data_IF_036012286381
#
_entry.id   IF_036012286381
#
_cell.length_a   1.000
_cell.length_b   1.000
_cell.length_c   1.000
_cell.angle_alpha   90.00
_cell.angle_beta   90.00
_cell.angle_gamma   90.00
#
_symmetry.space_group_name_H-M   'P 1'
#
loop_
_entity.id
_entity.type
_entity.pdbx_description
1 polymer ?
#
# COMPACT_ATOMS: atom_id res chain seq x y z
N UNK A 1 6.40 4.07 -20.38
CA UNK A 1 4.87 4.29 -19.86
C UNK A 1 5.60 4.27 -18.35
N UNK A 2 5.57 5.39 -18.11
CA UNK A 2 6.42 6.10 -16.52
C UNK A 2 5.31 6.58 -15.64
N UNK A 3 4.59 4.89 -15.79
CA UNK A 3 3.11 5.55 -14.54
C UNK A 3 3.92 4.85 -13.16
N UNK A 4 4.85 4.55 -12.99
CA UNK A 4 5.70 4.43 -11.48
C UNK A 4 6.35 5.44 -11.00
N UNK A 5 6.62 6.27 -11.95
CA UNK A 5 7.48 7.82 -11.61
C UNK A 5 7.22 8.46 -10.68
N UNK A 6 5.98 8.25 -10.36
CA UNK A 6 5.65 9.24 -9.65
C UNK A 6 4.79 8.93 -8.43
N UNK A 7 5.17 8.06 -7.78
CA UNK A 7 4.38 6.60 -6.52
C UNK A 7 4.22 7.36 -5.06
N UNK A 8 4.89 8.49 -5.56
CA UNK A 8 5.29 9.63 -4.34
C UNK A 8 3.62 10.22 -3.35
N UNK A 9 3.11 10.80 -4.81
CA UNK A 9 2.09 11.41 -4.90
C UNK A 9 0.73 10.53 -4.55
N UNK A 10 0.64 9.65 -4.97
CA UNK A 10 -0.20 8.48 -4.57
C UNK A 10 0.17 8.05 -3.04
N UNK A 11 1.46 7.51 -2.69
CA UNK A 11 1.81 7.24 -1.22
C UNK A 11 1.67 7.92 -0.38
N UNK A 12 1.84 9.00 -0.70
CA UNK A 12 0.97 10.56 0.27
C UNK A 12 -0.42 10.47 0.26
N UNK A 13 -1.12 10.57 -0.24
CA UNK A 13 -2.46 9.88 -0.40
C UNK A 13 -2.75 8.83 0.47
N UNK A 14 -2.41 7.75 0.13
CA UNK A 14 -2.72 6.71 1.16
C UNK A 14 -2.26 7.13 2.68
N UNK A 15 -1.10 7.40 2.73
CA UNK A 15 -0.76 8.10 4.33
C UNK A 15 -1.66 9.16 4.91
N UNK A 16 -1.82 9.80 4.18
CA UNK A 16 -3.10 10.53 4.60
C UNK A 16 -4.21 10.29 5.03
N UNK A 17 -5.33 9.56 4.17
CA UNK A 17 -6.17 8.20 3.81
C UNK A 17 -6.04 7.41 5.35
N UNK A 18 -5.07 6.71 5.82
CA UNK A 18 -4.62 5.64 6.52
C UNK A 18 -4.99 6.74 8.02
N UNK A 19 -4.12 8.12 7.83
CA UNK A 19 -4.16 8.53 9.39
C UNK A 19 -5.71 9.48 9.65
N UNK A 20 -6.65 9.58 8.83
CA UNK A 20 -7.83 9.81 8.72
C UNK A 20 -8.69 8.83 8.86
N UNK A 21 -8.27 7.27 8.87
CA UNK A 21 -9.16 6.13 9.24
C UNK A 21 -8.67 6.05 10.69
N UNK A 22 -7.83 5.95 11.22
CA UNK A 22 -7.42 6.11 12.53
C UNK A 22 -7.77 6.77 13.56
N UNK A 23 -8.07 7.88 13.04
CA UNK A 23 -8.56 9.31 13.99
C UNK A 23 -10.02 9.47 14.41
N UNK A 24 -10.71 8.61 13.13
CA UNK A 24 -11.82 8.39 13.13
C UNK A 24 -12.33 6.93 13.87
N UNK A 25 -11.90 5.96 13.23
CA UNK A 25 -11.87 4.34 14.18
C UNK A 25 -11.15 4.62 15.72
N UNK A 26 -10.52 4.96 15.89
CA UNK A 26 -9.45 5.12 17.54
C UNK A 26 -10.60 4.58 18.58
N UNK A 27 -11.72 5.38 18.43
CA UNK A 27 -12.43 4.70 20.08
C UNK A 27 -13.32 3.27 19.61
N UNK A 28 -13.87 3.25 18.82
CA UNK A 28 -15.23 2.14 17.93
C UNK A 28 -13.86 0.98 17.75
N UNK A 29 -12.91 1.09 17.42
CA UNK A 29 -11.66 -0.32 17.28
C UNK A 29 -10.97 -0.42 18.73
N UNK A 30 -11.27 0.23 19.50
CA UNK A 30 -10.63 0.11 21.13
C UNK A 30 -11.41 -1.55 21.28
N UNK A 31 -10.67 -2.48 21.47
CA UNK A 31 -11.06 -3.69 22.29
C UNK A 31 -11.91 -3.87 23.46
N UNK A 32 -13.23 -3.99 23.30
CA UNK A 32 -14.02 -4.08 24.70
C UNK A 32 -13.84 -6.00 25.34
N UNK A 33 -14.07 -5.56 26.82
CA UNK A 33 -14.29 -7.01 27.87
C UNK A 33 -15.43 -7.53 26.80
N UNK A 34 -16.57 -7.19 26.76
CA UNK A 34 -17.60 -7.87 25.93
C UNK A 34 -17.71 -8.13 24.69
N UNK A 35 -16.53 -7.55 23.57
CA UNK A 35 -16.56 -8.24 22.49
C UNK A 35 -16.35 -9.76 22.78
N UNK A 36 -16.35 -10.34 21.31
CA UNK A 36 -16.43 -11.52 21.06
C UNK A 36 -14.62 -11.91 20.73
N UNK A 37 -14.19 -12.75 21.02
CA UNK A 37 -13.14 -13.12 20.55
C UNK A 37 -12.05 -12.85 19.36
N UNK A 38 -13.66 -13.24 18.09
CA UNK A 38 -12.86 -12.89 16.75
C UNK A 38 -13.40 -11.15 16.62
N UNK A 39 -14.18 -10.65 17.32
CA UNK A 39 -14.18 -9.29 17.04
C UNK A 39 -13.30 -8.43 17.67
N UNK A 40 -12.83 -8.64 18.71
CA UNK A 40 -11.52 -8.57 19.47
C UNK A 40 -9.80 -8.71 18.16
N UNK A 41 -9.89 -9.77 17.86
CA UNK A 41 -8.98 -9.86 16.74
C UNK A 41 -8.53 -9.26 15.63
N UNK A 42 -10.10 -8.95 14.97
CA UNK A 42 -10.26 -8.48 14.31
C UNK A 42 -10.07 -6.76 14.54
N UNK A 43 -10.31 -6.41 15.32
CA UNK A 43 -10.10 -4.71 15.86
C UNK A 43 -9.01 -4.61 16.04
N UNK A 44 -7.82 -5.44 16.19
CA UNK A 44 -6.21 -5.63 16.56
C UNK A 44 -5.45 -5.57 15.56
N UNK A 45 -6.07 -6.74 14.22
CA UNK A 45 -5.67 -6.62 13.21
C UNK A 45 -5.49 -5.64 12.81
N UNK A 46 -7.00 -4.30 12.20
CA UNK A 46 -7.61 -3.31 11.84
C UNK A 46 -6.40 -2.56 11.90
N UNK A 47 -5.98 -2.12 13.81
CA UNK A 47 -4.89 -1.30 14.37
C UNK A 47 -3.68 -2.16 13.79
N UNK A 48 -3.26 -2.87 13.54
CA UNK A 48 -2.25 -3.06 13.17
C UNK A 48 -2.03 -3.20 11.63
N UNK A 49 -3.07 -3.36 10.57
CA UNK A 49 -2.88 -2.69 9.49
C UNK A 49 -2.71 -1.40 9.21
N UNK A 50 -3.68 -0.50 9.90
CA UNK A 50 -3.80 0.52 9.80
C UNK A 50 -1.98 1.46 9.87
N UNK A 51 -1.56 1.18 10.81
CA UNK A 51 -0.45 2.19 11.62
C UNK A 51 0.70 0.59 10.21
N UNK A 52 0.35 -0.34 10.24
CA UNK A 52 1.65 -1.00 9.01
C UNK A 52 1.83 -0.33 8.03
N UNK A 53 0.50 0.32 6.98
CA UNK A 53 -0.15 0.68 6.28
C UNK A 53 0.72 1.89 6.04
N UNK A 54 0.09 2.81 6.83
CA UNK A 54 1.21 3.88 7.41
C UNK A 54 2.43 4.29 6.84
N UNK A 55 3.55 3.34 7.78
CA UNK A 55 4.69 3.23 7.99
C UNK A 55 5.27 2.54 6.21
N UNK A 56 5.11 1.83 5.85
CA UNK A 56 5.41 1.26 4.68
C UNK A 56 4.87 2.34 3.83
N UNK A 57 3.90 3.40 3.10
CA UNK A 57 4.23 4.25 2.75
C UNK A 57 4.93 5.13 2.99
N UNK A 58 4.97 5.52 4.46
CA UNK A 58 6.60 6.58 5.07
C UNK A 58 8.00 6.08 4.23
N UNK A 59 7.73 4.56 4.23
CA UNK A 59 9.35 4.04 3.77
C UNK A 59 9.36 4.61 2.50
N UNK A 60 7.87 4.26 1.74
CA UNK A 60 7.88 4.75 -0.13
C UNK A 60 8.89 5.64 -0.26
N UNK A 61 7.84 7.03 0.20
CA UNK A 61 8.29 8.03 0.00
C UNK A 61 9.57 8.75 0.46
N UNK A 62 10.23 7.93 1.97
CA UNK A 62 11.42 8.18 2.06
C UNK A 62 12.73 7.95 0.90
N UNK A 63 12.39 6.49 0.65
CA UNK A 63 12.91 6.12 -0.21
C UNK A 63 13.05 6.58 -2.01
N UNK A 64 11.85 7.08 -2.12
CA UNK A 64 11.62 7.48 -3.23
C UNK A 64 12.82 8.70 -3.59
N UNK A 65 12.13 9.74 -2.41
CA UNK A 65 12.47 10.56 -2.06
C UNK A 65 13.98 11.13 -2.01
N UNK A 66 14.61 10.51 -1.20
CA UNK A 66 16.40 9.80 -1.40
C UNK A 66 17.07 9.52 -2.34
N UNK A 67 16.32 8.74 -3.16
CA UNK A 67 17.00 7.77 -4.39
C UNK A 67 16.68 9.40 -5.35
N UNK A 68 16.07 9.78 -5.61
CA UNK A 68 15.58 11.14 -6.36
C UNK A 68 16.74 12.05 -6.46
N UNK A 69 16.78 12.58 -4.45
CA UNK A 69 17.81 13.41 -4.68
C UNK A 69 19.23 12.84 -4.48
N UNK A 70 19.29 11.60 -4.44
CA UNK A 70 20.36 10.98 -4.62
C UNK A 70 21.14 11.51 -6.13
N UNK A 71 20.54 10.82 -7.22
CA UNK A 71 20.31 11.25 -8.32
C UNK A 71 20.77 12.35 -9.14
N UNK A 72 19.91 13.38 -8.43
CA UNK A 72 20.14 14.75 -8.82
C UNK A 72 21.09 15.29 -7.85
N UNK A 73 21.58 14.84 -6.90
CA UNK A 73 23.26 15.05 -6.33
C UNK A 73 24.43 14.80 -6.89
N UNK A 74 24.36 13.48 -7.34
CA UNK A 74 25.39 13.32 -7.99
C UNK A 74 25.56 13.44 -9.67
N UNK A 75 24.46 14.40 -9.69
CA UNK A 75 25.13 15.55 -11.12
C UNK A 75 24.41 15.37 -12.30
N UNK A 76 23.69 16.32 -13.32
CA UNK A 76 23.51 16.20 -14.55
C UNK A 76 24.36 15.99 -15.42
N UNK A 77 25.73 14.97 -15.58
CA UNK A 77 26.62 15.26 -16.40
C UNK A 77 26.46 13.22 -16.41
N UNK A 78 26.43 12.64 -15.34
CA UNK A 78 26.14 10.83 -16.14
C UNK A 78 25.10 11.05 -16.37
N UNK A 79 23.63 11.57 -16.07
CA UNK A 79 22.44 11.00 -16.75
C UNK A 79 22.15 11.31 -18.56
N UNK A 80 22.97 12.39 -18.57
CA UNK A 80 23.04 13.08 -19.97
C UNK A 80 24.04 12.06 -21.27
N UNK A 81 24.93 11.50 -20.61
CA UNK A 81 26.01 10.43 -21.33
C UNK A 81 25.50 8.64 -21.04
N UNK A 82 24.45 8.42 -19.84
CA UNK A 82 24.29 7.06 -19.86
C UNK A 82 22.41 7.15 -20.83
N UNK A 83 22.75 7.60 -21.76
CA UNK A 83 21.77 7.46 -23.34
C UNK A 83 21.72 6.37 -23.27
N UNK A 84 20.53 5.45 -22.88
CA UNK A 84 20.40 4.28 -23.37
C UNK A 84 18.84 4.05 -22.34
N UNK A 85 18.51 4.47 -21.25
CA UNK A 85 17.34 4.08 -20.25
C UNK A 85 16.35 4.96 -20.36
N UNK A 86 15.50 4.80 -21.07
CA UNK A 86 14.66 5.94 -21.49
C UNK A 86 13.42 6.63 -20.08
N UNK A 87 14.06 5.91 -18.69
CA UNK A 87 12.98 6.38 -18.08
C UNK A 87 14.03 6.11 -16.50
N UNK A 88 13.41 7.53 -15.22
CA UNK A 88 14.08 7.58 -14.15
C UNK A 88 14.14 5.99 -13.63
N UNK A 89 12.65 5.06 -13.89
CA UNK A 89 12.67 3.62 -13.35
C UNK A 89 14.01 2.71 -13.89
N UNK A 90 14.07 2.98 -15.27
CA UNK A 90 14.87 2.75 -15.41
C UNK A 90 16.54 2.34 -15.24
N UNK A 91 16.71 3.51 -14.96
CA UNK A 91 18.20 3.65 -13.89
C UNK A 91 17.93 3.43 -12.79
N UNK A 92 16.97 3.68 -11.94
CA UNK A 92 16.82 3.04 -10.57
C UNK A 92 17.12 1.20 -10.49
N UNK A 93 16.24 0.48 -11.29
CA UNK A 93 16.40 -0.67 -11.69
C UNK A 93 17.60 -0.82 -11.70
N UNK A 94 18.72 -0.32 -12.77
CA UNK A 94 20.06 -0.92 -13.60
C UNK A 94 20.73 -0.79 -12.53
N UNK A 95 21.24 0.15 -11.61
CA UNK A 95 22.10 0.46 -10.45
C UNK A 95 21.61 0.39 -9.39
N UNK A 96 20.45 0.48 -8.46
CA UNK A 96 19.39 0.75 -7.53
C UNK A 96 18.41 -0.15 -7.24
N UNK A 97 18.49 -1.45 -7.93
CA UNK A 97 17.82 -2.95 -7.71
C UNK A 97 16.83 -2.35 -6.67
N UNK A 98 17.77 -2.49 -5.57
CA UNK A 98 16.80 -2.76 -4.00
C UNK A 98 16.02 -1.66 -4.08
N UNK A 99 16.09 -0.38 -3.91
CA UNK A 99 15.33 0.81 -3.97
C UNK A 99 14.27 0.74 -5.03
N UNK A 100 14.72 0.37 -5.65
CA UNK A 100 13.36 0.16 -6.98
C UNK A 100 12.19 -0.69 -6.40
N UNK A 101 12.62 -2.14 -6.03
CA UNK A 101 11.84 -2.90 -5.38
C UNK A 101 11.77 -2.73 -4.06
N UNK A 102 12.08 -1.68 -3.01
CA UNK A 102 11.55 -0.96 -1.78
C UNK A 102 10.47 -0.48 -2.34
N UNK A 103 10.29 0.78 -3.08
CA UNK A 103 9.60 1.47 -3.30
C UNK A 103 8.23 0.57 -3.80
N UNK A 104 8.37 0.16 -4.62
CA UNK A 104 7.17 -0.73 -5.17
C UNK A 104 6.58 -1.96 -4.30
N UNK A 105 7.44 -2.13 -3.49
CA UNK A 105 6.45 -3.37 -2.73
C UNK A 105 6.15 -2.55 -1.39
N UNK A 106 6.76 -1.80 -0.44
CA UNK A 106 6.02 -1.04 0.44
C UNK A 106 5.16 -0.16 0.18
N UNK A 107 4.67 0.46 -1.21
CA UNK A 107 3.69 1.31 -1.78
C UNK A 107 2.57 -0.05 -1.92
N UNK A 108 2.39 -0.95 -2.62
CA UNK A 108 1.47 -2.01 -2.47
C UNK A 108 0.65 -2.59 -1.63
N UNK A 109 1.59 -2.75 -0.46
CA UNK A 109 1.55 -3.58 0.49
C UNK A 109 0.66 -2.85 1.32
N UNK A 110 1.39 -1.79 1.37
CA UNK A 110 0.86 -0.26 2.08
C UNK A 110 -1.05 -0.25 1.88
N UNK A 111 -1.25 -0.13 0.15
CA UNK A 111 -2.38 0.11 -0.05
C UNK A 111 -3.07 -1.28 0.35
N UNK A 112 -2.53 -1.94 0.44
CA UNK A 112 -4.11 -3.45 0.76
C UNK A 112 -3.50 -3.06 2.19
N UNK A 113 -3.11 -3.21 2.72
CA UNK A 113 -2.90 -3.25 4.37
C UNK A 113 -4.37 -1.71 4.77
N UNK A 114 -3.89 -1.12 3.98
CA UNK A 114 -5.38 -0.14 4.22
C UNK A 114 -6.38 -0.27 3.68
N UNK A 115 -6.80 -0.97 2.35
CA UNK A 115 -7.68 -1.83 1.78
C UNK A 115 -8.35 -2.75 3.00
N UNK A 116 -7.83 -3.81 3.24
CA UNK A 116 -7.98 -4.59 4.28
C UNK A 116 -8.32 -4.24 5.85
N UNK A 117 -7.75 -3.02 6.17
CA UNK A 117 -8.49 -2.41 7.00
C UNK A 117 -10.02 -2.02 6.96
N UNK A 118 -10.04 -1.18 6.01
CA UNK A 118 -11.27 -0.56 6.02
C UNK A 118 -12.25 -1.88 5.50
N UNK A 119 -12.26 -2.94 4.68
CA UNK A 119 -12.84 -4.46 4.76
C UNK A 119 -12.64 -5.05 5.96
N UNK A 120 -11.92 -4.78 6.74
CA UNK A 120 -12.46 -5.58 7.84
C UNK A 120 -12.86 -4.32 8.97
N UNK A 121 -13.07 -3.61 9.07
CA UNK A 121 -13.72 -2.54 9.61
C UNK A 121 -15.63 -2.33 9.40
N UNK A 122 -15.70 -2.61 8.23
CA UNK A 122 -17.13 -2.60 7.41
C UNK A 122 -17.53 -3.94 7.96
N UNK A 123 -17.04 -5.22 8.34
CA UNK A 123 -17.26 -6.70 8.67
C UNK A 123 -17.44 -6.79 10.07
N UNK A 124 -16.74 -5.83 10.65
CA UNK A 124 -17.17 -5.78 12.32
C UNK A 124 -18.62 -5.31 12.62
N UNK A 125 -19.55 -5.76 13.23
CA UNK A 125 -20.91 -5.51 13.35
C UNK A 125 -20.74 -4.44 14.53
N UNK A 126 -22.01 -3.53 13.99
CA UNK A 126 -21.99 -2.39 15.23
C UNK A 126 -23.00 -2.59 16.42
N UNK A 127 -22.85 -1.89 17.20
CA UNK A 127 -24.29 -2.36 18.54
C UNK A 127 -25.85 -2.29 17.92
N UNK A 128 -26.09 -1.87 16.89
CA UNK A 128 -27.55 -1.41 16.55
C UNK A 128 -27.51 -1.58 15.19
N UNK A 129 -26.82 -2.71 14.16
CA UNK A 129 -26.78 -2.44 13.45
C UNK A 129 -28.03 -3.50 12.51
N UNK A 130 -28.98 -3.41 11.67
CA UNK A 130 -29.93 -4.23 11.11
C UNK A 130 -29.37 -4.87 10.16
N UNK A 131 -29.94 -6.02 10.06
CA UNK A 131 -30.27 -6.87 8.61
C UNK A 131 -29.64 -6.61 7.68
N UNK A 132 -30.17 -5.52 7.08
CA UNK A 132 -30.05 -5.35 5.58
C UNK A 132 -28.99 -4.35 5.73
N UNK A 133 -28.64 -3.56 6.56
CA UNK A 133 -27.10 -3.41 6.73
C UNK A 133 -25.83 -3.67 6.72
N UNK A 134 -26.22 -5.38 7.93
CA UNK A 134 -25.57 -6.38 7.94
C UNK A 134 -24.97 -6.95 6.30
N UNK A 135 -25.81 -7.19 5.74
CA UNK A 135 -26.25 -7.99 4.15
C UNK A 135 -25.48 -6.65 3.26
N UNK A 136 -25.76 -5.49 3.02
CA UNK A 136 -24.75 -4.61 2.95
C UNK A 136 -23.74 -4.69 3.01
N UNK A 137 -23.27 -4.26 4.04
CA UNK A 137 -21.68 -4.30 4.76
C UNK A 137 -20.73 -5.63 3.97
N UNK A 138 -21.55 -6.82 4.15
CA UNK A 138 -20.66 -7.99 3.55
C UNK A 138 -20.81 -7.75 1.73
N UNK A 139 -21.81 -7.05 1.26
CA UNK A 139 -21.54 -7.03 -0.12
C UNK A 139 -20.11 -6.30 -0.22
N UNK A 140 -20.10 -4.88 0.44
CA UNK A 140 -19.45 -4.09 -0.23
C UNK A 140 -17.98 -4.73 0.87
N UNK A 141 -17.90 -5.45 2.06
CA UNK A 141 -16.69 -6.06 2.15
C UNK A 141 -15.90 -7.00 1.01
N UNK A 142 -16.83 -7.58 0.35
CA UNK A 142 -16.78 -8.69 -0.95
C UNK A 142 -16.26 -7.11 -2.12
N UNK A 143 -17.17 -6.01 -2.46
CA UNK A 143 -16.17 -5.78 -3.23
C UNK A 143 -15.40 -5.12 -3.37
N UNK A 144 -14.65 -4.81 -2.27
CA UNK A 144 -13.05 -3.95 -1.54
C UNK A 144 -12.28 -5.62 -1.92
N UNK A 145 -12.32 -6.69 -1.39
CA UNK A 145 -11.34 -7.61 -1.65
C UNK A 145 -11.80 -8.16 -2.98
N UNK A 146 -12.29 -7.67 -4.16
CA UNK A 146 -12.50 -7.78 -5.59
C UNK A 146 -11.62 -6.86 -6.07
N UNK A 147 -11.44 -5.51 -5.79
CA UNK A 147 -11.36 -4.40 -6.02
C UNK A 147 -9.18 -4.90 -5.88
N UNK A 148 -8.68 -5.96 -4.38
CA UNK A 148 -7.61 -5.85 -4.48
C UNK A 148 -6.98 -6.63 -5.57
N UNK A 149 -7.92 -7.61 -5.45
CA UNK A 149 -7.37 -8.48 -6.55
C UNK A 149 -7.55 -8.02 -8.14
N UNK A 150 -8.25 -6.88 -8.78
CA UNK A 150 -8.50 -6.34 -9.31
C UNK A 150 -6.99 -5.85 -9.72
N UNK A 151 -6.87 -5.01 -8.65
CA UNK A 151 -5.25 -4.41 -8.24
C UNK A 151 -4.19 -4.70 -9.19
N UNK A 152 -4.24 -6.33 -7.70
CA UNK A 152 -2.94 -6.89 -8.18
C UNK A 152 -2.75 -7.63 -9.77
N UNK A 153 -4.21 -7.48 -10.29
CA UNK A 153 -3.91 -8.30 -11.67
C UNK A 153 -3.25 -7.37 -12.94
N UNK A 154 -4.04 -6.26 -12.52
CA UNK A 154 -3.36 -5.25 -13.25
C UNK A 154 -2.14 -4.61 -12.78
N UNK A 155 -1.62 -5.08 -11.57
CA UNK A 155 -0.27 -4.63 -11.20
C UNK A 155 0.88 -5.30 -11.79
N UNK A 156 0.11 -6.87 -12.18
CA UNK A 156 1.05 -7.77 -12.51
C UNK A 156 0.82 -7.76 -13.95
N UNK A 157 0.24 -7.03 -14.76
CA UNK A 157 0.21 -7.38 -16.44
C UNK A 157 0.93 -5.96 -16.60
N UNK A 158 1.63 -5.32 -15.73
CA UNK A 158 2.03 -3.93 -15.90
C UNK A 158 3.45 -4.24 -15.33
N UNK A 159 3.78 -5.03 -14.63
CA UNK A 159 5.32 -5.27 -14.44
C UNK A 159 5.64 -5.62 -15.76
N UNK A 160 7.23 -4.82 -15.58
CA UNK A 160 7.78 -4.75 -16.90
C UNK A 160 8.81 -5.93 -17.05
N UNK A 161 9.56 -5.97 -15.45
CA UNK A 161 10.57 -6.55 -15.28
C UNK A 161 10.98 -7.89 -14.06
N UNK A 162 9.54 -7.89 -13.84
CA UNK A 162 9.13 -9.33 -13.15
C UNK A 162 7.97 -10.03 -13.36
N UNK A 163 7.97 -11.54 -13.65
CA UNK A 163 6.48 -12.01 -13.71
C UNK A 163 5.51 -12.01 -13.14
N UNK A 164 5.54 -11.40 -11.80
CA UNK A 164 4.77 -11.10 -10.90
C UNK A 164 4.86 -10.66 -9.72
N UNK A 165 3.86 -9.84 -8.65
CA UNK A 165 4.06 -9.55 -7.89
C UNK A 165 5.03 -10.14 -6.26
N UNK A 166 4.52 -12.07 -6.83
CA UNK A 166 5.18 -12.78 -5.47
C UNK A 166 6.80 -12.98 -6.09
N UNK A 167 7.42 -13.09 -7.77
CA UNK A 167 8.71 -13.12 -7.75
C UNK A 167 9.51 -11.58 -7.32
N UNK A 168 8.77 -10.52 -7.31
CA UNK A 168 9.45 -9.08 -6.85
C UNK A 168 9.71 -9.63 -5.36
N UNK A 169 8.34 -9.97 -4.67
CA UNK A 169 9.23 -10.57 -3.41
C UNK A 169 10.18 -11.02 -2.80
N UNK A 170 10.20 -12.37 -3.57
CA UNK A 170 10.97 -13.40 -3.68
C UNK A 170 12.50 -13.06 -4.18
N UNK A 171 12.82 -11.69 -4.94
CA UNK A 171 14.09 -11.21 -4.83
C UNK A 171 14.28 -9.81 -3.81
N UNK A 172 13.71 -10.22 -3.14
CA UNK A 172 13.70 -9.11 -2.28
C UNK A 172 14.29 -9.70 -1.01
N UNK A 173 13.69 -10.81 -0.54
CA UNK A 173 13.89 -11.95 0.06
C UNK A 173 15.77 -12.54 0.08
#
# INVERSE_FOLDING_TARGET
>A
WEWTANLGAPAALVAGAVLVTLSETREEFAPRKNDKNWVRICKQACRFLLLSSFALEVVSIFVGTVTGSALLGHGGQVAKKAVGYTSPLGLLRHHHEFEYLTIQITFLQGLFNWLASVAMEVMIPKENETKSARRMNKCMTSCLVSLMLWITAFYNNHLNFYSDYGSMLKRYV
#
